data_IF_264594890845
#
_entry.id   IF_264594890845
#
_cell.length_a   1.000
_cell.length_b   1.000
_cell.length_c   1.000
_cell.angle_alpha   90.00
_cell.angle_beta   90.00
_cell.angle_gamma   90.00
#
_symmetry.space_group_name_H-M   'P 1'
#
loop_
_entity.id
_entity.type
_entity.pdbx_description
1 polymer ?
#
# COMPACT_ATOMS: atom_id res chain seq x y z
N UNK A 1 -0.86 7.60 -26.24
CA UNK A 1 -0.02 6.88 -25.12
C UNK A 1 -0.39 5.72 -25.03
N UNK A 2 0.07 4.73 -25.93
CA UNK A 2 -0.17 3.65 -26.35
C UNK A 2 -0.38 2.76 -25.52
N UNK A 3 1.17 2.45 -24.24
CA UNK A 3 1.25 2.04 -23.22
C UNK A 3 0.21 1.23 -22.19
N UNK A 4 -0.65 2.22 -22.26
CA UNK A 4 -1.41 2.29 -20.75
C UNK A 4 -2.35 1.55 -21.61
N UNK A 5 -2.61 1.42 -22.94
CA UNK A 5 -3.57 0.18 -23.56
C UNK A 5 -2.89 -1.06 -23.83
N UNK A 6 -1.47 -1.37 -23.45
CA UNK A 6 -0.76 -2.44 -24.03
C UNK A 6 -0.95 -3.13 -23.00
N UNK A 7 -0.37 -2.71 -21.96
CA UNK A 7 -0.25 -3.09 -20.24
C UNK A 7 -1.53 -3.40 -19.47
N UNK A 8 -1.43 -4.33 -18.99
CA UNK A 8 -2.38 -4.94 -18.09
C UNK A 8 -2.37 -4.13 -17.13
N UNK A 9 -4.02 -3.93 -16.68
CA UNK A 9 -4.55 -2.54 -15.48
C UNK A 9 -3.76 -2.99 -13.83
N UNK A 10 -3.42 -4.44 -13.74
CA UNK A 10 -2.30 -4.93 -12.90
C UNK A 10 -0.99 -4.59 -12.71
N UNK A 11 -0.42 -3.87 -13.86
CA UNK A 11 0.50 -4.09 -13.61
C UNK A 11 0.42 -2.08 -12.99
N UNK A 12 1.05 -1.83 -11.97
CA UNK A 12 0.88 -0.41 -11.42
C UNK A 12 2.41 0.33 -11.43
N UNK A 13 3.76 -0.38 -12.02
CA UNK A 13 4.92 0.33 -11.98
C UNK A 13 5.61 1.11 -13.19
N UNK A 14 5.74 1.84 -13.23
CA UNK A 14 6.44 2.51 -14.23
C UNK A 14 5.53 3.03 -15.29
N UNK A 15 4.22 3.11 -15.55
CA UNK A 15 3.36 3.51 -15.97
C UNK A 15 2.50 4.83 -15.19
N UNK A 16 3.00 6.20 -16.32
CA UNK A 16 2.15 7.50 -16.16
C UNK A 16 0.39 7.18 -15.40
N UNK A 17 0.35 7.90 -14.03
CA UNK A 17 -0.67 7.94 -13.96
C UNK A 17 -0.87 6.51 -12.93
N UNK A 18 -0.48 5.61 -12.84
CA UNK A 18 -0.88 4.22 -11.98
C UNK A 18 -0.27 4.56 -11.04
N UNK A 19 -0.61 3.70 -10.24
CA UNK A 19 -0.05 3.98 -8.42
C UNK A 19 0.13 2.42 -7.85
N UNK A 20 1.61 2.42 -7.39
CA UNK A 20 1.84 1.02 -6.76
C UNK A 20 0.41 0.68 -5.61
N UNK A 21 -0.01 1.50 -4.97
CA UNK A 21 -0.98 1.50 -3.83
C UNK A 21 -2.27 1.05 -4.26
N UNK A 22 -2.67 1.15 -5.46
CA UNK A 22 -3.56 0.68 -6.67
C UNK A 22 -3.61 -0.67 -6.03
N UNK A 23 -2.56 -1.94 -6.41
CA UNK A 23 -2.66 -2.79 -6.10
C UNK A 23 -2.09 -3.54 -4.92
N UNK A 24 -2.02 -2.40 -3.80
CA UNK A 24 -1.69 -3.29 -2.83
C UNK A 24 -3.38 -2.94 -1.92
N UNK A 25 -4.21 -1.92 -2.64
CA UNK A 25 -5.68 -2.03 -1.62
C UNK A 25 -6.18 -2.96 -2.45
N UNK A 26 -6.31 -2.85 -4.04
CA UNK A 26 -6.96 -4.45 -4.38
C UNK A 26 -6.36 -5.66 -3.64
N UNK A 27 -4.89 -6.15 -3.67
CA UNK A 27 -4.53 -7.37 -3.21
C UNK A 27 -5.34 -7.24 -1.74
N UNK A 28 -5.20 -6.29 -1.01
CA UNK A 28 -5.51 -6.45 0.74
C UNK A 28 -7.13 -6.65 0.90
N UNK A 29 -7.84 -6.49 -0.29
CA UNK A 29 -9.22 -6.81 -0.61
C UNK A 29 -9.36 -8.17 -0.51
N UNK A 30 -8.76 -8.60 -2.04
CA UNK A 30 -8.26 -9.99 -2.06
C UNK A 30 -8.10 -10.97 -1.19
N UNK A 31 -7.03 -10.88 -0.70
CA UNK A 31 -6.65 -11.27 0.80
C UNK A 31 -7.44 -12.18 2.06
N UNK A 32 -8.33 -10.74 1.90
CA UNK A 32 -9.14 -10.34 3.13
C UNK A 32 -9.90 -12.09 3.28
N UNK A 33 -9.76 -12.15 5.20
CA UNK A 33 -10.48 -13.48 5.77
C UNK A 33 -10.31 -14.78 4.86
N UNK A 34 -8.97 -14.52 4.65
CA UNK A 34 -8.29 -16.20 4.40
C UNK A 34 -7.99 -17.02 5.46
N UNK A 35 -8.20 -16.20 6.63
CA UNK A 35 -7.60 -16.87 8.10
C UNK A 35 -9.23 -17.46 8.52
N UNK A 36 -10.38 -17.15 7.94
CA UNK A 36 -11.84 -17.59 8.10
C UNK A 36 -12.35 -18.60 7.93
N UNK A 37 -13.41 -19.42 8.62
CA UNK A 37 -13.03 -21.42 8.74
C UNK A 37 -14.37 -21.43 7.32
N UNK A 38 -14.92 -20.28 7.62
CA UNK A 38 -16.62 -20.29 6.37
C UNK A 38 -15.91 -19.14 5.42
N UNK A 39 -15.36 -19.37 4.77
CA UNK A 39 -15.05 -18.42 3.24
C UNK A 39 -14.74 -19.72 2.44
N UNK A 40 -15.35 -19.04 0.82
CA UNK A 40 -15.81 -19.35 -0.19
C UNK A 40 -14.28 -20.09 -0.33
N UNK A 41 -14.05 -21.30 -0.62
CA UNK A 41 -12.53 -21.69 -1.75
C UNK A 41 -11.47 -20.93 -2.60
N UNK A 42 -10.61 -19.87 -2.07
CA UNK A 42 -9.60 -18.90 -2.49
C UNK A 42 -7.79 -19.75 -1.96
N UNK A 43 -7.44 -19.92 -3.57
CA UNK A 43 -5.68 -19.80 -3.17
C UNK A 43 -5.38 -18.49 -3.82
N UNK A 44 -4.37 -18.04 -3.48
CA UNK A 44 -3.13 -16.95 -3.97
C UNK A 44 -1.75 -17.35 -4.22
N UNK A 45 -1.32 -17.49 -5.32
CA UNK A 45 0.29 -18.06 -5.23
C UNK A 45 0.75 -16.56 -5.34
N UNK A 46 1.92 -16.63 -4.54
CA UNK A 46 3.07 -15.51 -4.53
C UNK A 46 3.77 -16.11 -5.28
N UNK A 47 4.16 -15.49 -6.85
CA UNK A 47 5.70 -16.07 -7.60
C UNK A 47 6.39 -15.32 -7.08
N UNK A 48 7.73 -15.66 -6.45
CA UNK A 48 9.01 -15.17 -6.44
C UNK A 48 10.09 -15.32 -7.77
N UNK A 49 10.01 -14.53 -8.81
CA UNK A 49 10.83 -14.65 -9.78
C UNK A 49 12.42 -14.87 -9.82
N UNK A 50 12.68 -15.62 -9.77
CA UNK A 50 14.26 -15.67 -9.84
C UNK A 50 15.06 -14.55 -10.88
N UNK A 51 15.89 -14.00 -9.93
CA UNK A 51 16.52 -12.30 -9.92
C UNK A 51 16.59 -12.52 -11.52
N UNK A 52 15.59 -11.60 -12.16
CA UNK A 52 14.42 -11.38 -13.46
C UNK A 52 16.06 -10.96 -14.37
N UNK A 53 16.98 -10.54 -13.86
CA UNK A 53 18.48 -10.16 -14.76
C UNK A 53 19.33 -11.00 -15.28
N UNK A 54 19.47 -12.27 -14.38
CA UNK A 54 19.92 -13.60 -14.82
C UNK A 54 18.93 -14.63 -15.59
N UNK A 55 17.84 -14.60 -15.26
CA UNK A 55 17.11 -15.62 -16.23
C UNK A 55 16.48 -15.16 -17.47
N UNK A 56 16.11 -14.21 -18.03
CA UNK A 56 15.75 -13.59 -18.90
C UNK A 56 16.47 -13.38 -20.00
N UNK A 57 16.16 -14.02 -21.56
CA UNK A 57 17.02 -14.02 -22.69
C UNK A 57 16.71 -12.52 -23.04
N UNK A 58 17.61 -11.66 -22.64
CA UNK A 58 17.73 -10.40 -22.74
C UNK A 58 17.62 -9.50 -24.14
N UNK A 59 18.23 -10.50 -24.78
CA UNK A 59 18.23 -9.89 -26.49
C UNK A 59 16.59 -10.35 -27.21
N UNK A 60 15.85 -11.29 -26.94
CA UNK A 60 14.57 -11.13 -27.23
C UNK A 60 13.87 -9.95 -26.94
N UNK A 61 13.84 -9.65 -25.26
CA UNK A 61 12.92 -8.88 -24.52
C UNK A 61 13.67 -7.67 -25.07
N UNK A 62 14.65 -7.61 -25.20
CA UNK A 62 14.90 -5.84 -25.70
C UNK A 62 14.29 -6.07 -27.33
N UNK A 63 14.56 -6.82 -28.42
CA UNK A 63 14.52 -6.68 -29.53
C UNK A 63 12.81 -6.48 -29.51
N UNK A 64 12.07 -7.10 -28.89
CA UNK A 64 10.49 -6.60 -28.91
C UNK A 64 10.31 -5.30 -28.17
N UNK A 65 11.05 -4.99 -26.86
CA UNK A 65 10.79 -3.57 -27.14
C UNK A 65 10.96 -2.64 -27.87
N UNK A 66 12.41 -2.97 -28.08
CA UNK A 66 13.01 -1.89 -29.90
C UNK A 66 12.01 -1.77 -30.55
N UNK A 67 11.80 -3.04 -30.92
CA UNK A 67 10.85 -2.84 -32.30
C UNK A 67 9.08 -2.48 -31.65
N UNK A 68 8.79 -2.32 -30.83
CA UNK A 68 8.11 -1.40 -30.07
C UNK A 68 8.34 -0.16 -29.75
N UNK A 69 9.22 0.27 -29.77
CA UNK A 69 9.64 1.48 -29.93
C UNK A 69 9.80 2.17 -28.69
N UNK A 70 10.11 1.31 -27.37
CA UNK A 70 10.10 1.64 -25.97
C UNK A 70 11.43 2.46 -25.86
N UNK A 71 11.99 2.97 -24.76
CA UNK A 71 13.01 4.24 -24.68
C UNK A 71 13.82 3.62 -23.52
N UNK A 72 15.15 3.03 -24.03
CA UNK A 72 16.19 2.28 -23.02
C UNK A 72 16.36 2.46 -21.37
N UNK A 73 15.78 3.80 -21.19
CA UNK A 73 15.28 3.79 -19.83
C UNK A 73 14.19 3.32 -18.94
N UNK A 74 13.49 2.84 -19.75
CA UNK A 74 12.30 2.48 -19.53
C UNK A 74 12.41 0.65 -19.65
N UNK A 75 13.65 0.51 -20.42
CA UNK A 75 13.39 -1.08 -20.38
C UNK A 75 14.14 -1.84 -18.88
N UNK A 76 15.27 -0.86 -18.58
CA UNK A 76 15.75 -1.00 -16.91
C UNK A 76 14.85 -0.61 -16.27
N UNK A 77 13.21 -0.53 -16.43
CA UNK A 77 12.51 -0.34 -15.16
C UNK A 77 11.71 -1.77 -15.07
N UNK A 78 11.24 -2.38 -15.85
CA UNK A 78 9.94 -3.24 -16.10
C UNK A 78 10.63 -4.57 -14.76
N UNK A 79 11.76 -4.46 -14.35
CA UNK A 79 12.38 -5.82 -14.12
C UNK A 79 12.09 -5.88 -12.42
N UNK A 80 11.24 -5.15 -11.50
CA UNK A 80 11.05 -5.27 -10.06
C UNK A 80 10.00 -5.17 -9.83
N UNK A 81 9.00 -6.50 -10.04
CA UNK A 81 7.66 -6.65 -9.08
C UNK A 81 7.44 -8.33 -8.61
N UNK A 82 7.15 -8.14 -7.44
CA UNK A 82 6.45 -9.41 -6.80
C UNK A 82 4.99 -9.77 -7.76
N UNK A 83 4.91 -10.83 -8.12
CA UNK A 83 3.24 -11.40 -9.00
C UNK A 83 2.76 -12.12 -8.12
N UNK A 84 1.51 -11.46 -7.96
CA UNK A 84 0.06 -12.65 -6.76
C UNK A 84 -0.56 -12.94 -8.12
N UNK A 85 -1.21 -14.09 -8.09
CA UNK A 85 -1.95 -14.47 -8.88
C UNK A 85 -3.01 -14.89 -7.72
N UNK A 86 -4.02 -15.14 -8.43
CA UNK A 86 -5.45 -15.47 -7.36
C UNK A 86 -5.92 -16.40 -7.91
N UNK A 87 -6.63 -17.43 -7.45
CA UNK A 87 -7.72 -18.06 -7.95
C UNK A 87 -8.71 -18.83 -7.22
N UNK A 88 -9.35 -19.36 -7.63
CA UNK A 88 -10.62 -20.69 -6.64
C UNK A 88 -9.70 -21.37 -5.83
N UNK A 89 -9.55 -22.07 -4.84
CA UNK A 89 -9.01 -22.68 -4.50
C UNK A 89 -9.99 -24.27 -4.66
N UNK A 90 -9.18 -24.72 -5.79
CA UNK A 90 -9.72 -26.43 -6.34
C UNK A 90 -8.71 -26.75 -7.29
N UNK A 91 -8.01 -27.93 -7.21
CA UNK A 91 -6.76 -28.56 -7.62
C UNK A 91 -6.73 -28.27 -9.06
N UNK A 92 -7.85 -27.63 -10.18
CA UNK A 92 -8.06 -27.75 -11.49
C UNK A 92 -7.83 -26.35 -11.88
N UNK A 93 -8.50 -25.31 -11.02
CA UNK A 93 -8.09 -23.96 -11.23
C UNK A 93 -6.78 -23.67 -10.51
N UNK A 94 -6.02 -24.31 -9.83
CA UNK A 94 -4.61 -23.80 -9.02
C UNK A 94 -3.84 -24.34 -10.07
N UNK A 95 -3.74 -25.85 -10.79
CA UNK A 95 -2.97 -26.39 -11.88
C UNK A 95 -2.64 -25.80 -12.77
N UNK A 96 -4.34 -25.31 -13.03
CA UNK A 96 -4.22 -24.55 -14.69
C UNK A 96 -3.52 -23.42 -14.61
N UNK A 97 -3.24 -22.69 -13.22
CA UNK A 97 -3.28 -21.23 -13.23
C UNK A 97 -1.43 -21.05 -13.21
N UNK A 98 -1.19 -22.23 -12.49
CA UNK A 98 0.16 -22.34 -12.76
C UNK A 98 1.05 -23.05 -13.54
N UNK A 99 0.01 -24.04 -14.62
CA UNK A 99 0.36 -24.51 -15.50
C UNK A 99 0.63 -23.53 -16.80
N UNK A 100 -0.27 -22.26 -16.67
CA UNK A 100 -0.42 -21.40 -17.53
C UNK A 100 0.98 -19.97 -17.31
N UNK A 101 1.34 -20.46 -15.88
CA UNK A 101 2.65 -19.41 -15.20
C UNK A 101 3.70 -20.06 -15.80
N UNK A 102 3.74 -21.34 -15.66
CA UNK A 102 5.08 -21.47 -16.64
C UNK A 102 5.26 -22.15 -17.93
N UNK A 103 3.86 -22.05 -19.27
CA UNK A 103 4.27 -21.88 -19.83
C UNK A 103 4.36 -20.58 -20.54
N UNK A 104 3.98 -19.10 -19.87
CA UNK A 104 4.66 -17.97 -20.03
C UNK A 104 5.92 -17.91 -19.36
N UNK A 105 6.43 -18.31 -18.59
CA UNK A 105 8.05 -18.47 -17.83
C UNK A 105 8.68 -19.47 -19.38
N UNK A 106 8.84 -19.91 -19.61
CA UNK A 106 8.98 -20.84 -20.30
C UNK A 106 9.59 -20.40 -21.89
N UNK A 107 8.12 -19.26 -21.98
CA UNK A 107 8.45 -18.46 -23.72
C UNK A 107 8.93 -17.47 -22.99
N UNK A 108 9.08 -16.90 -22.01
CA UNK A 108 9.96 -15.35 -21.68
C UNK A 108 11.19 -15.51 -20.81
N UNK A 109 11.71 -16.54 -20.73
CA UNK A 109 12.53 -16.57 -19.86
C UNK A 109 12.71 -16.39 -18.51
N UNK A 110 11.38 -16.35 -18.17
CA UNK A 110 11.13 -15.69 -16.46
C UNK A 110 10.98 -16.71 -16.15
N UNK A 111 12.24 -17.16 -15.27
CA UNK A 111 12.32 -18.68 -14.22
C UNK A 111 11.65 -18.14 -13.04
N UNK A 112 10.37 -18.72 -12.26
CA UNK A 112 9.97 -18.41 -11.38
C UNK A 112 11.13 -19.45 -10.15
N UNK A 113 11.30 -18.57 -9.04
CA UNK A 113 12.29 -19.13 -7.87
C UNK A 113 11.30 -20.22 -6.85
N UNK A 114 10.99 -21.25 -7.13
CA UNK A 114 10.09 -22.19 -6.27
C UNK A 114 10.23 -22.24 -4.61
N UNK A 115 11.50 -21.91 -4.36
CA UNK A 115 11.84 -22.32 -3.46
C UNK A 115 11.64 -20.82 -2.35
N UNK A 116 11.65 -19.54 -3.20
CA UNK A 116 10.77 -18.32 -2.53
C UNK A 116 9.58 -17.91 -3.00
N UNK A 117 9.02 -18.60 -3.89
CA UNK A 117 7.67 -18.64 -4.05
C UNK A 117 6.66 -19.21 -2.80
N UNK A 118 5.50 -18.86 -2.63
CA UNK A 118 4.55 -19.35 -1.61
C UNK A 118 3.32 -19.50 -1.98
N UNK A 119 2.35 -20.88 -1.42
CA UNK A 119 1.08 -20.59 -1.67
C UNK A 119 0.48 -20.21 -0.61
N UNK A 120 -0.62 -19.84 -0.75
CA UNK A 120 -1.22 -19.42 0.62
C UNK A 120 -3.13 -19.88 0.13
N UNK A 121 -3.89 -20.72 0.98
CA UNK A 121 -4.83 -21.51 0.74
C UNK A 121 -6.22 -20.93 1.60
N UNK A 122 -6.92 -20.95 1.55
CA UNK A 122 -8.48 -20.56 2.65
C UNK A 122 -9.94 -21.12 1.97
N UNK A 123 -10.46 -21.31 2.93
CA UNK A 123 -11.99 -21.81 2.42
C UNK A 123 -11.97 -23.20 2.53
N UNK A 124 -11.29 -24.00 2.25
CA UNK A 124 -11.07 -25.28 1.72
C UNK A 124 -10.78 -26.46 3.09
N UNK A 125 -10.98 -27.66 2.97
CA UNK A 125 -10.25 -28.85 3.62
C UNK A 125 -9.06 -28.92 4.04
N UNK A 126 -8.58 -29.50 4.44
CA UNK A 126 -7.22 -29.73 5.14
C UNK A 126 -6.74 -30.47 4.09
N UNK A 127 -7.71 -32.01 3.37
CA UNK A 127 -7.49 -32.83 2.62
C UNK A 127 -7.36 -31.97 1.22
N UNK A 128 -8.06 -30.95 0.58
CA UNK A 128 -7.88 -30.12 -0.68
C UNK A 128 -6.81 -29.38 -0.27
N UNK A 129 -6.03 -28.85 0.60
CA UNK A 129 -4.99 -27.88 1.08
C UNK A 129 -3.43 -29.25 0.75
N UNK A 130 -3.82 -29.97 1.39
CA UNK A 130 -2.73 -31.25 1.29
C UNK A 130 -2.54 -31.36 -0.69
N UNK A 131 -3.45 -31.79 -1.11
CA UNK A 131 -3.39 -32.21 -2.53
C UNK A 131 -3.15 -31.15 -3.91
N UNK A 132 -3.51 -29.82 -3.43
CA UNK A 132 -3.11 -28.33 -4.05
C UNK A 132 -1.67 -27.99 -3.66
N UNK A 133 -1.22 -28.48 -2.35
CA UNK A 133 0.29 -28.28 -2.11
C UNK A 133 1.26 -29.57 -2.97
N UNK A 134 0.92 -31.10 -3.01
CA UNK A 134 1.58 -31.95 -3.67
C UNK A 134 1.67 -31.86 -5.56
N UNK A 135 0.43 -31.32 -5.62
CA UNK A 135 0.18 -30.81 -7.30
C UNK A 135 1.12 -29.97 -7.33
N UNK A 136 1.13 -28.37 -6.89
CA UNK A 136 1.95 -27.58 -6.99
C UNK A 136 3.60 -27.51 -6.43
N UNK A 137 3.96 -28.30 -5.66
CA UNK A 137 4.82 -28.36 -5.16
C UNK A 137 5.94 -27.21 -4.58
N UNK A 138 4.82 -26.50 -3.54
CA UNK A 138 4.92 -25.35 -3.05
C UNK A 138 4.58 -25.07 -1.77
N UNK A 139 5.48 -24.42 -1.27
CA UNK A 139 5.27 -23.77 0.18
C UNK A 139 4.54 -23.54 0.55
N UNK A 140 3.61 -23.84 1.81
CA UNK A 140 2.52 -22.82 2.61
C UNK A 140 3.25 -21.41 3.00
N UNK A 141 2.73 -20.68 2.72
CA UNK A 141 3.18 -19.19 2.81
C UNK A 141 2.49 -18.59 4.17
N UNK A 142 2.59 -17.87 5.02
CA UNK A 142 1.52 -17.45 6.29
C UNK A 142 1.07 -15.32 5.96
N UNK A 143 0.16 -15.18 6.36
CA UNK A 143 -0.11 -13.76 6.84
C UNK A 143 0.56 -13.41 8.15
N UNK A 144 1.05 -12.30 7.87
CA UNK A 144 1.06 -10.93 6.62
C UNK A 144 2.70 -11.46 6.28
N UNK A 145 2.62 -11.30 5.25
CA UNK A 145 4.04 -11.10 4.34
C UNK A 145 4.39 -9.87 4.19
N UNK A 146 5.45 -9.49 3.12
CA UNK A 146 5.85 -8.21 2.80
C UNK A 146 5.44 -8.37 1.25
N UNK A 147 4.86 -7.36 0.96
CA UNK A 147 4.15 -7.09 -0.61
C UNK A 147 4.68 -5.93 -0.71
N UNK A 148 5.59 -5.44 -1.46
CA UNK A 148 5.57 -3.76 -2.59
C UNK A 148 6.21 -3.25 -1.04
N UNK A 149 6.77 -3.42 -0.64
CA UNK A 149 7.44 -2.72 0.72
C UNK A 149 6.50 -2.39 1.76
N UNK A 150 5.13 -3.17 2.27
CA UNK A 150 4.35 -2.89 3.38
C UNK A 150 3.69 -4.23 3.22
N UNK A 151 3.45 -4.65 4.56
CA UNK A 151 2.27 -5.46 5.19
C UNK A 151 1.40 -6.00 4.32
N UNK A 152 1.17 -6.88 3.88
CA UNK A 152 0.05 -7.55 3.25
C UNK A 152 -0.78 -8.46 4.47
N UNK A 153 -2.09 -8.17 4.99
CA UNK A 153 -2.85 -8.66 6.00
C UNK A 153 -3.99 -9.14 5.59
N UNK A 154 -4.57 -10.22 6.11
CA UNK A 154 -6.34 -10.36 6.07
C UNK A 154 -6.69 -9.95 7.25
N UNK A 155 -6.64 -9.17 8.12
CA UNK A 155 -7.13 -8.07 9.21
C UNK A 155 -6.36 -7.08 8.87
N UNK A 156 -7.17 -5.99 9.92
CA UNK A 156 -6.74 -4.40 10.27
C UNK A 156 -4.90 -4.43 10.40
N UNK A 157 -4.93 -3.44 10.01
CA UNK A 157 -3.10 -3.03 10.10
C UNK A 157 -3.14 -2.90 11.47
N UNK A 158 -1.95 -3.41 12.27
CA UNK A 158 -1.61 -3.96 13.39
C UNK A 158 -0.70 -3.22 14.23
N UNK A 159 -0.04 -2.62 15.24
CA UNK A 159 0.95 -1.89 15.52
C UNK A 159 2.04 -2.57 15.31
N UNK A 160 2.29 -3.81 15.52
CA UNK A 160 3.50 -4.96 14.93
C UNK A 160 3.90 -4.83 13.85
N UNK A 161 2.61 -5.07 12.51
CA UNK A 161 3.11 -4.46 11.25
C UNK A 161 3.59 -3.18 10.97
N UNK A 162 3.21 -2.23 11.76
CA UNK A 162 3.97 -0.80 11.64
C UNK A 162 5.07 -0.87 12.11
N UNK A 163 5.87 -1.62 12.83
CA UNK A 163 7.78 -1.34 13.36
C UNK A 163 8.46 -1.55 12.04
N UNK A 164 8.62 -2.01 10.85
CA UNK A 164 9.19 -2.18 10.31
C UNK A 164 9.65 -0.07 9.35
N UNK A 165 7.97 0.55 9.54
CA UNK A 165 8.25 1.76 9.39
C UNK A 165 8.36 2.94 10.43
N UNK A 166 8.56 2.56 12.11
CA UNK A 166 8.54 3.21 12.94
C UNK A 166 9.95 2.96 12.92
N UNK A 167 10.76 1.97 12.57
CA UNK A 167 12.06 1.61 12.98
C UNK A 167 13.16 2.13 11.82
N UNK A 168 12.64 2.58 10.72
CA UNK A 168 12.93 3.45 9.51
C UNK A 168 13.46 4.84 9.99
N UNK A 169 11.77 5.34 10.78
CA UNK A 169 12.06 6.57 11.09
C UNK A 169 13.10 6.61 12.04
N UNK A 170 13.28 5.88 12.73
CA UNK A 170 13.86 5.55 14.57
C UNK A 170 15.64 5.46 13.63
N UNK A 171 15.77 4.73 12.99
CA UNK A 171 17.12 4.81 11.96
C UNK A 171 17.49 6.06 11.43
N UNK A 172 16.54 6.37 10.98
CA UNK A 172 16.62 7.81 10.03
C UNK A 172 17.31 8.88 10.98
N UNK A 173 16.14 9.09 11.99
CA UNK A 173 16.93 10.63 13.03
C UNK A 173 18.11 9.69 13.74
N UNK A 174 18.18 8.40 13.92
CA UNK A 174 19.69 8.54 14.38
C UNK A 174 20.78 8.76 13.42
N UNK A 175 20.70 8.86 12.94
CA UNK A 175 21.93 9.40 11.39
C UNK A 175 22.12 10.82 11.70
N UNK A 176 21.37 11.62 12.31
CA UNK A 176 21.84 13.05 12.58
C UNK A 176 21.95 13.19 14.10
N UNK A 177 21.68 12.70 14.84
CA UNK A 177 22.25 12.42 16.23
C UNK A 177 23.73 12.98 16.88
N UNK A 178 24.77 13.05 15.96
CA UNK A 178 25.87 13.21 16.61
C UNK A 178 26.21 14.68 15.28
N UNK A 179 25.13 15.31 14.77
CA UNK A 179 25.11 16.51 14.14
C UNK A 179 24.60 17.53 15.08
N UNK A 180 25.87 18.56 15.21
CA UNK A 180 25.70 19.56 15.65
C UNK A 180 24.13 20.68 15.00
N UNK A 181 23.40 20.32 15.20
CA UNK A 181 22.19 21.16 14.14
C UNK A 181 21.39 22.04 15.52
N UNK A 182 21.08 22.89 14.81
CA UNK A 182 20.16 24.07 15.21
C UNK A 182 18.41 23.62 15.40
N UNK A 183 17.86 24.35 16.18
CA UNK A 183 16.46 24.01 16.44
C UNK A 183 15.39 24.08 15.02
N UNK A 184 16.18 25.00 14.26
CA UNK A 184 15.58 25.23 13.18
C UNK A 184 15.96 24.27 12.10
N UNK A 185 17.19 23.87 12.40
CA UNK A 185 17.65 23.16 11.35
C UNK A 185 17.03 21.25 11.56
N UNK A 186 16.71 20.60 13.14
CA UNK A 186 15.76 19.95 13.28
C UNK A 186 14.68 19.76 13.16
N UNK A 187 13.91 20.88 13.31
CA UNK A 187 12.74 21.03 12.81
C UNK A 187 12.52 20.52 11.32
N UNK A 188 13.49 21.31 10.76
CA UNK A 188 13.39 21.12 9.13
C UNK A 188 13.47 19.90 8.92
N UNK A 189 14.72 19.36 9.35
CA UNK A 189 14.54 17.41 9.21
C UNK A 189 13.65 16.66 9.18
N UNK A 190 12.54 16.89 10.32
CA UNK A 190 11.29 16.44 11.07
C UNK A 190 10.59 16.59 10.04
N UNK A 191 10.26 17.69 9.68
CA UNK A 191 9.42 18.50 8.68
C UNK A 191 9.42 17.84 7.53
N UNK A 192 10.47 17.69 6.10
CA UNK A 192 10.65 17.12 5.35
C UNK A 192 11.06 15.22 5.08
N UNK A 193 11.60 15.34 6.00
CA UNK A 193 12.16 13.90 5.98
C UNK A 193 11.65 12.52 7.34
N UNK A 194 11.76 13.14 8.09
CA UNK A 194 10.65 12.15 9.26
C UNK A 194 9.21 11.84 9.08
N UNK A 195 8.30 12.81 8.56
CA UNK A 195 7.10 13.05 8.53
C UNK A 195 7.19 12.52 6.90
N UNK A 196 7.60 12.53 5.96
CA UNK A 196 7.78 12.00 4.90
C UNK A 196 7.99 10.54 4.79
N UNK A 197 8.60 9.62 5.49
CA UNK A 197 8.59 8.04 5.35
C UNK A 197 7.48 7.48 5.76
N UNK A 198 6.25 8.29 6.49
CA UNK A 198 4.84 7.82 6.40
C UNK A 198 4.18 7.98 5.53
N UNK A 199 4.39 9.16 5.03
CA UNK A 199 3.26 9.43 3.60
C UNK A 199 2.89 8.38 2.54
N UNK A 200 3.56 7.65 2.30
CA UNK A 200 3.35 5.99 1.73
C UNK A 200 2.42 5.42 2.47
N UNK A 201 2.94 4.95 3.31
CA UNK A 201 1.38 4.28 4.62
C UNK A 201 -0.18 4.82 4.67
N UNK A 202 0.25 6.55 5.00
CA UNK A 202 -0.91 6.77 4.69
C UNK A 202 -2.11 6.86 4.13
N UNK A 203 -1.35 6.61 2.60
CA UNK A 203 -2.34 6.40 1.66
C UNK A 203 -3.10 5.00 1.53
N UNK A 204 -2.58 4.49 2.23
CA UNK A 204 -2.65 3.08 1.64
C UNK A 204 -3.59 2.43 3.36
N UNK A 205 -2.86 3.00 4.31
CA UNK A 205 -3.84 2.22 5.48
C UNK A 205 -4.00 3.36 6.40
N UNK A 206 -5.43 3.05 7.10
CA UNK A 206 -5.43 3.60 8.84
C UNK A 206 -4.50 2.93 9.36
N UNK A 207 -3.81 4.62 9.75
CA UNK A 207 -2.62 3.67 11.10
C UNK A 207 -3.02 3.80 12.04
N UNK A 208 -2.82 2.47 12.92
CA UNK A 208 -2.82 2.88 14.44
C UNK A 208 -2.05 3.58 15.20
N UNK A 209 -3.53 4.43 16.19
CA UNK A 209 -2.53 5.60 17.03
C UNK A 209 -1.69 5.50 17.56
N UNK A 210 -1.41 4.07 18.32
CA UNK A 210 -0.02 3.74 19.03
C UNK A 210 0.99 3.78 18.09
N UNK A 211 1.17 3.21 16.96
CA UNK A 211 2.04 3.69 16.35
C UNK A 211 2.65 5.20 15.82
N UNK A 212 1.48 5.56 15.17
CA UNK A 212 1.11 7.42 14.94
C UNK A 212 2.02 7.62 16.44
N UNK A 213 1.75 7.68 17.51
CA UNK A 213 1.82 7.73 19.07
C UNK A 213 3.53 7.75 18.94
N UNK A 214 4.01 6.67 18.57
CA UNK A 214 5.68 6.32 19.01
C UNK A 214 6.72 6.91 17.75
N UNK A 215 5.76 6.92 16.49
CA UNK A 215 6.59 7.68 15.79
C UNK A 215 6.91 9.49 16.08
N UNK A 216 5.68 9.58 16.55
CA UNK A 216 5.26 11.37 17.31
C UNK A 216 6.82 11.01 18.25
N UNK A 217 6.62 10.58 18.64
CA UNK A 217 7.81 10.33 20.27
C UNK A 217 9.25 10.48 19.51
N UNK A 218 9.45 9.47 18.89
CA UNK A 218 10.81 9.63 18.47
C UNK A 218 11.21 11.30 17.52
N UNK A 219 10.63 11.59 16.73
CA UNK A 219 10.34 12.94 16.10
C UNK A 219 10.45 13.86 17.31
N UNK A 220 9.72 14.04 18.03
CA UNK A 220 9.77 14.77 19.59
C UNK A 220 11.37 14.95 20.43
N UNK A 221 11.79 13.68 20.12
CA UNK A 221 13.02 13.35 21.10
C UNK A 221 13.97 13.67 20.16
N UNK A 222 14.21 13.60 19.02
CA UNK A 222 14.98 13.93 17.74
C UNK A 222 15.04 15.63 18.29
N UNK A 223 13.77 15.99 18.02
CA UNK A 223 13.51 17.90 17.62
C UNK A 223 14.37 18.51 19.16
N UNK A 224 13.89 18.20 20.25
CA UNK A 224 14.33 18.46 21.40
C UNK A 224 16.08 18.57 21.76
N UNK A 225 16.50 17.54 21.58
CA UNK A 225 17.46 16.63 22.32
C UNK A 225 18.52 16.70 21.25
N UNK A 226 17.95 16.34 19.99
CA UNK A 226 19.28 16.15 18.73
C UNK A 226 19.51 14.89 19.24
N UNK A 227 18.41 13.67 20.10
CA UNK A 227 18.99 12.34 20.72
C UNK A 227 17.63 11.39 20.47
N UNK A 228 17.96 9.90 20.62
CA UNK A 228 16.54 9.29 19.96
C UNK A 228 16.56 8.84 22.11
N UNK A 229 17.47 8.72 22.64
CA UNK A 229 17.30 8.40 24.19
C UNK A 229 16.26 8.68 24.69
N UNK A 230 15.72 8.76 26.08
CA UNK A 230 14.48 8.98 26.82
C UNK A 230 14.84 10.32 27.39
N UNK A 231 14.15 11.20 27.33
CA UNK A 231 14.25 12.85 27.82
C UNK A 231 12.86 13.95 28.11
N UNK A 232 13.08 13.82 29.27
CA UNK A 232 11.91 15.01 29.65
C UNK A 232 12.23 16.52 29.16
N UNK A 233 13.17 16.60 27.99
CA UNK A 233 13.24 18.18 27.82
C UNK A 233 12.16 18.34 26.77
N UNK A 234 10.65 17.98 26.84
CA UNK A 234 10.31 19.12 25.67
C UNK A 234 9.68 20.00 26.38
N UNK A 235 10.34 21.13 25.59
CA UNK A 235 10.00 22.71 25.36
C UNK A 235 8.46 22.79 25.41
N UNK A 236 7.67 22.51 24.31
CA UNK A 236 6.85 22.99 24.26
C UNK A 236 5.95 21.42 23.74
N UNK A 237 4.27 21.75 23.94
CA UNK A 237 3.79 19.91 23.37
C UNK A 237 3.67 19.74 21.89
N UNK A 238 3.58 18.49 21.89
CA UNK A 238 3.09 18.51 20.06
C UNK A 238 2.09 18.79 19.34
N UNK A 239 0.92 19.00 20.24
CA UNK A 239 0.20 19.52 19.37
C UNK A 239 -0.14 20.36 19.36
N UNK A 240 0.49 22.08 19.99
CA UNK A 240 1.17 22.89 19.64
C UNK A 240 1.65 23.62 18.58
N UNK A 241 3.26 22.47 18.83
CA UNK A 241 3.42 22.90 17.39
C UNK A 241 3.05 22.09 16.24
N UNK A 242 2.05 21.55 16.43
CA UNK A 242 1.30 21.14 15.38
C UNK A 242 0.58 22.78 14.40
N UNK A 243 -0.17 23.51 15.05
CA UNK A 243 -0.81 24.55 15.33
C UNK A 243 0.30 25.30 14.00
N UNK A 244 -0.70 26.27 12.94
CA UNK A 244 -0.39 27.59 12.30
C UNK A 244 0.65 28.34 12.87
N UNK A 245 1.43 28.92 12.29
CA UNK A 245 2.69 30.03 12.79
C UNK A 245 1.89 30.91 13.10
N UNK A 246 0.59 31.19 12.42
CA UNK A 246 -0.54 32.25 12.75
C UNK A 246 -0.95 32.39 14.16
N UNK A 247 -1.28 30.82 14.99
CA UNK A 247 -1.90 30.46 15.57
C UNK A 247 -0.47 30.09 16.86
N UNK A 248 0.78 30.23 16.65
CA UNK A 248 1.70 30.62 17.85
C UNK A 248 2.55 29.09 17.21
N UNK A 249 1.76 27.90 16.42
CA UNK A 249 2.78 27.12 15.62
C UNK A 249 3.91 26.69 15.26
N UNK A 250 4.32 25.63 14.77
CA UNK A 250 5.43 25.33 13.92
C UNK A 250 5.01 25.17 12.56
N UNK A 251 3.37 24.86 12.34
CA UNK A 251 3.21 24.07 11.29
C UNK A 251 3.55 22.77 10.73
N UNK A 252 3.81 22.19 11.65
CA UNK A 252 4.65 20.53 11.68
C UNK A 252 3.00 19.84 11.51
N UNK A 253 2.85 18.69 10.57
CA UNK A 253 1.65 18.06 10.01
C UNK A 253 1.40 17.13 11.20
N UNK A 254 0.16 17.04 11.70
CA UNK A 254 -0.83 16.48 12.70
C UNK A 254 -1.04 15.20 11.72
N UNK A 255 -0.25 14.15 12.28
CA UNK A 255 -0.03 12.65 11.34
C UNK A 255 -1.29 12.02 11.45
N UNK A 256 -2.67 12.15 12.72
CA UNK A 256 -3.56 11.81 12.52
C UNK A 256 -4.34 12.32 12.14
N UNK A 257 -4.40 13.94 11.83
CA UNK A 257 -5.24 14.71 10.44
C UNK A 257 -4.65 14.28 9.46
N UNK A 258 -3.72 14.10 9.03
CA UNK A 258 -3.35 13.72 7.89
C UNK A 258 -3.06 12.46 7.30
N UNK A 259 -3.45 11.56 8.15
CA UNK A 259 -3.73 9.94 7.66
C UNK A 259 -5.45 9.83 7.53
N UNK A 260 -6.24 10.60 7.79
CA UNK A 260 -7.64 10.88 7.79
C UNK A 260 -7.90 11.55 6.64
N UNK A 261 -7.25 12.95 6.11
CA UNK A 261 -7.08 13.13 5.13
C UNK A 261 -6.54 12.41 3.64
N UNK A 262 -5.69 11.76 4.28
CA UNK A 262 -5.35 10.40 2.80
C UNK A 262 -5.92 9.42 2.48
N UNK A 263 -6.88 8.96 3.73
CA UNK A 263 -8.01 8.29 3.47
C UNK A 263 -8.94 8.65 2.46
N UNK A 264 -9.33 10.23 2.79
CA UNK A 264 -10.33 10.53 2.29
C UNK A 264 -10.26 10.51 0.65
N UNK A 265 -8.55 10.69 0.12
CA UNK A 265 -8.37 10.60 -1.25
C UNK A 265 -8.91 9.15 -2.03
N UNK A 266 -8.37 8.39 -1.14
CA UNK A 266 -9.35 7.05 -1.30
C UNK A 266 -10.70 6.87 -1.66
N UNK A 267 -11.27 7.30 -1.13
CA UNK A 267 -12.74 7.66 -0.80
C UNK A 267 -13.19 8.41 -2.47
N UNK A 268 -12.39 9.57 -2.61
CA UNK A 268 -12.15 9.75 -3.11
C UNK A 268 -12.51 9.47 -4.98
N UNK A 269 -11.23 8.74 -4.79
CA UNK A 269 -11.13 7.67 -6.11
C UNK A 269 -11.99 6.46 -6.14
N UNK A 270 -12.74 5.92 -4.80
CA UNK A 270 -13.90 4.96 -5.38
C UNK A 270 -14.86 5.78 -5.89
N UNK A 271 -15.50 7.03 -5.35
CA UNK A 271 -16.63 7.53 -6.09
C UNK A 271 -16.34 8.37 -7.44
N UNK A 272 -15.19 8.97 -7.79
CA UNK A 272 -14.89 9.50 -9.12
C UNK A 272 -13.61 9.19 -10.24
N UNK A 273 -13.19 8.14 -9.68
CA UNK A 273 -12.08 6.85 -10.65
C UNK A 273 -12.38 5.76 -10.92
N UNK A 274 -13.49 5.75 -11.81
CA UNK A 274 -14.10 4.55 -12.47
C UNK A 274 -13.09 3.91 -13.17
N UNK A 275 -11.64 4.80 -13.21
CA UNK A 275 -10.44 3.95 -13.96
C UNK A 275 -9.83 2.88 -13.35
N UNK A 276 -9.81 3.04 -12.32
CA UNK A 276 -8.74 2.50 -11.37
C UNK A 276 -9.45 1.02 -10.99
N UNK A 277 -8.44 -0.21 -11.28
CA UNK A 277 -9.41 -1.37 -11.42
C UNK A 277 -9.45 -1.67 -9.96
N UNK A 278 -8.80 -1.29 -8.68
CA UNK A 278 -9.68 -1.47 -6.98
C UNK A 278 -10.33 -0.85 -7.02
N UNK A 279 -10.73 0.17 -7.22
CA UNK A 279 -11.64 0.94 -7.31
C UNK A 279 -13.33 0.58 -8.22
N UNK A 280 -12.67 0.17 -9.49
CA UNK A 280 -13.99 -0.56 -10.28
C UNK A 280 -14.58 -1.70 -9.12
N UNK A 281 -13.68 -2.82 -9.15
CA UNK A 281 -13.75 -3.84 -8.18
C UNK A 281 -14.47 -3.62 -7.08
N UNK A 282 -14.57 -2.35 -6.30
CA UNK A 282 -14.90 -1.86 -5.07
C UNK A 282 -16.52 -1.90 -5.66
N UNK A 283 -16.70 -0.92 -6.29
CA UNK A 283 -17.30 -0.35 -6.78
C UNK A 283 -18.86 -1.49 -7.50
N UNK A 284 -17.97 -2.51 -8.09
CA UNK A 284 -18.73 -3.48 -8.63
C UNK A 284 -19.43 -4.55 -7.46
N UNK A 285 -18.33 -4.83 -6.65
CA UNK A 285 -18.46 -6.23 -5.54
C UNK A 285 -19.43 -5.28 -4.29
N UNK A 286 -19.28 -4.29 -4.07
CA UNK A 286 -19.97 -3.80 -2.75
C UNK A 286 -20.81 -2.33 -3.21
N UNK A 287 -20.04 -1.47 -3.71
CA UNK A 287 -21.13 -0.32 -3.97
C UNK A 287 -22.41 -0.48 -4.73
N UNK A 288 -22.39 -1.52 -6.06
CA UNK A 288 -23.27 -1.59 -7.06
C UNK A 288 -23.55 -0.60 -7.32
N UNK A 289 -22.86 0.51 -7.72
CA UNK A 289 -22.91 1.98 -8.55
C UNK A 289 -23.82 2.76 -7.69
N UNK A 290 -24.46 2.69 -6.70
CA UNK A 290 -25.14 2.99 -5.65
C UNK A 290 -24.39 4.70 -5.34
N UNK A 291 -25.36 5.42 -5.12
CA UNK A 291 -24.96 6.66 -3.54
C UNK A 291 -23.72 6.58 -2.81
N UNK A 292 -23.03 6.70 -3.07
CA UNK A 292 -21.52 6.46 -0.87
C UNK A 292 -22.68 7.20 -0.20
N UNK A 293 -22.93 8.36 -0.15
CA UNK A 293 -23.95 8.66 0.96
C UNK A 293 -25.14 7.52 1.55
N UNK A 294 -25.30 7.61 2.39
CA UNK A 294 -26.09 6.53 2.68
C UNK A 294 -26.03 4.53 2.86
N UNK A 295 -24.54 4.80 1.74
CA UNK A 295 -24.59 3.40 1.44
C UNK A 295 -24.45 2.60 2.90
N UNK A 296 -25.54 1.54 3.14
CA UNK A 296 -24.96 0.82 4.42
C UNK A 296 -23.96 -0.80 4.08
N UNK A 297 -22.82 -0.19 4.57
CA UNK A 297 -21.52 -1.10 4.32
C UNK A 297 -21.74 -2.33 4.76
N UNK A 298 -21.94 -3.59 3.56
CA UNK A 298 -22.11 -4.77 3.75
C UNK A 298 -20.87 -6.01 5.46
N UNK A 299 -21.42 -6.84 5.67
CA UNK A 299 -20.87 -7.16 6.56
C UNK A 299 -19.58 -7.65 6.39
N UNK A 300 -19.55 -8.52 4.89
CA UNK A 300 -17.81 -8.99 4.46
C UNK A 300 -17.03 -8.11 3.48
N UNK A 301 -17.33 -6.51 3.86
CA UNK A 301 -16.16 -5.63 3.49
C UNK A 301 -15.44 -5.83 4.39
N UNK A 302 -14.00 -5.26 4.29
CA UNK A 302 -12.88 -5.25 4.65
C UNK A 302 -12.55 -4.24 5.88
N UNK A 303 -12.48 -3.99 7.03
CA UNK A 303 -12.75 -2.93 7.82
C UNK A 303 -11.52 -2.11 7.46
N UNK A 304 -10.64 -2.07 6.95
CA UNK A 304 -10.24 -1.20 6.04
C UNK A 304 -10.85 -0.35 5.00
N UNK A 305 -11.61 -0.87 3.84
CA UNK A 305 -12.84 -0.15 3.55
C UNK A 305 -13.43 0.27 4.27
N UNK A 306 -14.18 -0.06 4.80
CA UNK A 306 -15.43 0.04 5.69
C UNK A 306 -14.53 1.82 6.13
N UNK A 307 -13.72 1.81 6.81
CA UNK A 307 -12.90 3.13 7.05
C UNK A 307 -12.80 3.76 6.26
N UNK A 308 -12.30 3.82 4.71
CA UNK A 308 -12.45 4.56 3.81
C UNK A 308 -13.83 5.17 3.51
N UNK A 309 -14.99 4.52 3.62
CA UNK A 309 -16.30 4.74 3.50
C UNK A 309 -17.03 5.45 4.37
N UNK A 310 -16.58 5.41 5.89
CA UNK A 310 -16.84 6.43 7.00
C UNK A 310 -15.92 7.67 6.62
N UNK A 311 -15.39 7.97 5.62
CA UNK A 311 -14.77 9.21 5.13
C UNK A 311 -16.05 9.97 4.59
N UNK A 312 -17.02 9.63 4.31
CA UNK A 312 -18.00 10.54 3.45
C UNK A 312 -18.40 11.51 4.46
N UNK A 313 -18.43 10.97 5.41
CA UNK A 313 -19.06 11.82 6.77
C UNK A 313 -18.19 12.98 7.36
N UNK A 314 -16.81 12.76 6.86
CA UNK A 314 -15.70 14.15 7.19
C UNK A 314 -15.23 14.86 5.74
N UNK A 315 -16.29 14.64 4.46
CA UNK A 315 -16.58 15.46 3.32
C UNK A 315 -17.44 16.32 3.36
N UNK A 316 -18.59 15.72 3.99
CA UNK A 316 -20.03 16.40 4.45
C UNK A 316 -19.49 17.82 5.43
N UNK A 317 -18.99 17.10 6.18
CA UNK A 317 -18.49 18.05 7.88
C UNK A 317 -17.80 19.22 6.75
N UNK A 318 -16.55 18.94 6.30
CA UNK A 318 -15.87 19.83 5.21
C UNK A 318 -16.62 20.90 4.55
N UNK A 319 -18.02 20.63 4.05
CA UNK A 319 -18.38 21.01 3.04
C UNK A 319 -18.38 20.71 1.49
N UNK A 320 -18.55 19.09 1.57
CA UNK A 320 -18.18 18.63 0.48
C UNK A 320 -16.78 18.77 -0.53
N UNK A 321 -17.17 18.13 -1.68
CA UNK A 321 -15.66 17.80 -2.50
C UNK A 321 -15.00 18.77 -2.55
N UNK A 322 -16.17 20.09 -2.98
CA UNK A 322 -15.69 21.22 -4.37
C UNK A 322 -14.53 21.98 -3.46
N UNK A 323 -14.56 21.63 -1.74
CA UNK A 323 -13.82 22.69 -0.95
C UNK A 323 -12.05 22.12 -0.82
N UNK A 324 -12.25 20.54 -1.45
CA UNK A 324 -11.00 19.94 -1.22
C UNK A 324 -10.22 19.18 -2.21
N UNK A 325 -10.95 20.22 -3.51
CA UNK A 325 -10.09 19.55 -4.80
C UNK A 325 -9.33 20.81 -5.22
N UNK A 326 -8.73 20.35 -6.28
CA UNK A 326 -7.53 21.45 -6.57
C UNK A 326 -7.15 20.99 -8.53
N UNK A 327 -7.63 21.34 -9.12
CA UNK A 327 -7.60 21.39 -10.72
C UNK A 327 -7.91 20.21 -11.13
N UNK A 328 -9.53 19.71 -10.51
CA UNK A 328 -9.76 18.44 -10.91
C UNK A 328 -9.41 17.49 -10.48
N UNK A 329 -9.09 17.28 -9.26
CA UNK A 329 -8.34 16.31 -8.58
C UNK A 329 -8.66 16.60 -6.94
N UNK A 330 -8.45 15.73 -6.22
CA UNK A 330 -8.11 15.54 -4.85
C UNK A 330 -7.06 15.88 -4.23
N UNK A 331 -7.28 17.43 -3.34
CA UNK A 331 -5.73 17.39 -2.83
C UNK A 331 -6.11 16.72 -1.02
N UNK A 332 -4.72 16.17 -1.08
CA UNK A 332 -4.71 15.74 0.77
C UNK A 332 -4.20 16.95 1.32
N UNK A 333 -3.44 17.90 0.36
CA UNK A 333 -3.66 19.33 1.75
C UNK A 333 -4.44 20.09 1.99
N UNK A 334 -5.18 20.50 0.85
CA UNK A 334 -6.70 20.88 0.85
C UNK A 334 -7.47 20.60 2.26
N UNK A 335 -7.71 18.69 1.83
CA UNK A 335 -8.52 18.07 3.15
C UNK A 335 -7.59 18.38 4.45
N UNK A 336 -6.43 18.37 4.77
CA UNK A 336 -5.57 18.54 5.84
C UNK A 336 -5.78 19.55 6.20
N UNK A 337 -6.03 20.55 5.62
CA UNK A 337 -6.03 22.20 6.22
C UNK A 337 -7.49 22.33 6.44
N UNK A 338 -8.67 21.78 5.97
CA UNK A 338 -10.17 21.66 6.54
C UNK A 338 -10.13 21.02 7.75
N UNK A 339 -9.77 20.16 8.03
CA UNK A 339 -9.48 19.32 8.95
C UNK A 339 -8.92 19.99 10.35
N UNK A 340 -8.13 20.34 10.49
CA UNK A 340 -7.10 21.25 11.06
C UNK A 340 -7.66 22.74 11.41
#
# INVERSE_FOLDING_TARGET
MVVGSVVSECQPGFIPGRHIADNILLATELVKGYNRKHLSPRCMIKVDLKKAYDSIEWSFLVDVMRSLGFPNLFIDWIVAYDLLLFARADILSASMMFQKFLLFSKASGLEANLDKSNIYIGGVSVAVQHKILHTLNMPTGDFPFRYLGVPLSTKKLSYIQCKPLIDRVLARAKCWTNRYLSYAGKLQLVRTVLLSLQSFWCQIFVIPKKAIKEIQRYCRLFLWTGDTAASKKALVAWDTICFPRSAGGWNIKDMVLWNKAAICKLLWAIAHKKDKLWARWVNSYYVKNKPLVGLHCPTNMSWSLKKILEGIDLIEQVGGWSVVMKHGKFSIKLMYQKLS
#
